data_IF_356158289450
#
_entry.id   IF_356158289450
#
_cell.length_a   1.000
_cell.length_b   1.000
_cell.length_c   1.000
_cell.angle_alpha   90.00
_cell.angle_beta   90.00
_cell.angle_gamma   90.00
#
_symmetry.space_group_name_H-M   'P 1'
#
loop_
_entity.id
_entity.type
_entity.pdbx_description
1 polymer ?
#
# COMPACT_ATOMS: atom_id res chain seq x y z
N UNK A 1 -30.63 4.98 14.85
CA UNK A 1 -29.63 3.78 14.19
C UNK A 1 -30.42 2.80 13.16
N UNK A 2 -29.70 2.61 12.22
CA UNK A 2 -30.21 1.44 11.40
C UNK A 2 -30.01 -0.31 11.88
N UNK A 3 -30.74 -1.11 12.00
CA UNK A 3 -30.89 -2.37 11.66
C UNK A 3 -29.83 -2.89 11.43
N UNK A 4 -29.68 -4.30 11.42
CA UNK A 4 -28.86 -5.91 10.52
C UNK A 4 -29.43 -5.78 9.20
N UNK A 5 -30.48 -5.69 8.80
CA UNK A 5 -30.36 -5.82 7.60
C UNK A 5 -31.15 -4.22 7.24
N UNK A 6 -31.00 -3.71 7.45
CA UNK A 6 -31.53 -1.95 6.85
C UNK A 6 -30.92 -2.00 5.68
N UNK A 7 -30.72 -1.59 4.45
CA UNK A 7 -30.26 -0.69 3.53
C UNK A 7 -30.42 0.36 3.85
N UNK A 8 -28.79 1.14 3.22
CA UNK A 8 -29.01 2.37 3.28
C UNK A 8 -28.74 2.61 1.76
N UNK A 9 -29.95 3.81 1.03
CA UNK A 9 -29.71 4.03 -0.18
C UNK A 9 -28.60 4.96 -0.75
N UNK A 10 -27.98 4.08 -1.90
CA UNK A 10 -26.76 5.04 -2.22
C UNK A 10 -27.15 7.14 -2.79
N UNK A 11 -26.43 7.36 -1.64
CA UNK A 11 -26.00 8.59 -1.77
C UNK A 11 -25.37 8.98 -3.04
N UNK A 12 -24.77 9.90 -3.51
CA UNK A 12 -23.73 10.91 -4.02
C UNK A 12 -22.74 10.35 -3.78
N UNK A 13 -22.56 10.61 -2.39
CA UNK A 13 -20.97 10.46 -2.21
C UNK A 13 -20.71 9.02 -1.69
N UNK A 14 -21.91 8.35 -1.31
CA UNK A 14 -21.17 7.03 -1.25
C UNK A 14 -20.96 6.27 -2.61
N UNK A 15 -21.76 6.53 -3.81
CA UNK A 15 -21.76 6.07 -5.03
C UNK A 15 -20.04 6.43 -5.46
N UNK A 16 -19.81 7.85 -5.26
CA UNK A 16 -18.31 8.07 -5.29
C UNK A 16 -17.43 7.39 -4.90
N UNK A 17 -17.11 7.37 -3.60
CA UNK A 17 -16.30 6.33 -2.61
C UNK A 17 -16.64 4.96 -3.52
N UNK A 18 -17.96 4.18 -3.44
CA UNK A 18 -17.51 2.79 -4.26
C UNK A 18 -17.46 2.91 -5.80
N UNK A 19 -16.99 3.62 -6.39
CA UNK A 19 -16.57 3.68 -7.47
C UNK A 19 -14.99 3.98 -7.61
N UNK A 20 -14.47 4.80 -6.15
CA UNK A 20 -13.09 4.59 -6.45
C UNK A 20 -12.33 3.68 -5.64
N UNK A 21 -13.43 2.95 -4.67
CA UNK A 21 -12.80 1.40 -4.21
C UNK A 21 -13.31 0.29 -5.54
N UNK A 22 -13.90 0.56 -6.53
CA UNK A 22 -14.16 -0.74 -7.40
C UNK A 22 -12.73 -0.75 -8.09
N UNK A 23 -12.68 1.16 -8.64
CA UNK A 23 -11.14 0.94 -9.71
C UNK A 23 -10.20 0.86 -9.24
N UNK A 24 -9.67 1.42 -7.71
CA UNK A 24 -8.57 1.13 -7.46
C UNK A 24 -8.86 -0.18 -6.80
N UNK A 25 -9.11 -0.70 -5.63
CA UNK A 25 -9.07 -2.09 -5.03
C UNK A 25 -9.80 -3.21 -6.02
N UNK A 26 -10.87 -3.16 -6.55
CA UNK A 26 -11.13 -4.43 -7.54
C UNK A 26 -10.45 -4.34 -8.26
N UNK A 27 -10.00 -3.65 -9.24
CA UNK A 27 -8.45 -3.23 -10.00
C UNK A 27 -7.52 -4.09 -10.03
N UNK A 28 -6.52 -3.19 -8.61
CA UNK A 28 -5.68 -4.19 -7.82
C UNK A 28 -5.47 -5.27 -7.29
N UNK A 29 -6.86 -5.87 -6.55
CA UNK A 29 -7.32 -7.47 -6.62
C UNK A 29 -7.03 -8.38 -8.08
N UNK A 30 -7.90 -7.97 -8.89
CA UNK A 30 -7.79 -8.56 -10.23
C UNK A 30 -6.22 -8.94 -10.44
N UNK A 31 -5.72 -7.73 -10.66
CA UNK A 31 -4.71 -8.00 -10.94
C UNK A 31 -3.44 -8.12 -10.53
N UNK A 32 -3.12 -8.62 -8.91
CA UNK A 32 -2.41 -9.09 -8.21
C UNK A 32 -2.79 -10.48 -7.54
N UNK A 33 -3.93 -10.57 -8.46
CA UNK A 33 -4.87 -12.12 -8.31
C UNK A 33 -4.39 -12.96 -9.84
N UNK A 34 -4.12 -12.14 -10.94
CA UNK A 34 -4.28 -12.56 -12.20
C UNK A 34 -2.31 -12.30 -12.55
N UNK A 35 -1.87 -11.19 -12.43
CA UNK A 35 -0.58 -10.48 -13.10
C UNK A 35 0.42 -11.36 -12.85
N UNK A 36 0.85 -11.98 -11.13
CA UNK A 36 1.63 -12.88 -10.63
C UNK A 36 2.31 -14.37 -11.23
N UNK A 37 1.96 -14.51 -12.53
CA UNK A 37 2.17 -15.59 -13.29
C UNK A 37 3.46 -15.31 -14.15
N UNK A 38 3.02 -13.72 -14.18
CA UNK A 38 4.20 -13.15 -15.19
C UNK A 38 5.14 -12.42 -14.68
N UNK A 39 5.33 -12.33 -13.90
CA UNK A 39 5.85 -11.30 -13.20
C UNK A 39 7.77 -12.02 -12.83
N UNK A 40 8.47 -11.17 -13.47
CA UNK A 40 10.40 -11.89 -13.42
C UNK A 40 10.16 -12.09 -11.98
N UNK A 41 11.21 -12.94 -11.91
CA UNK A 41 11.70 -13.50 -10.53
C UNK A 41 13.01 -12.09 -10.14
N UNK A 42 12.21 -11.07 -8.67
CA UNK A 42 13.22 -10.29 -8.00
C UNK A 42 14.34 -11.01 -8.15
N UNK A 43 15.91 -10.34 -8.43
CA UNK A 43 17.35 -11.01 -8.15
C UNK A 43 17.39 -11.21 -7.48
N UNK A 44 17.17 -10.45 -6.10
CA UNK A 44 17.27 -10.56 -4.97
C UNK A 44 16.82 -12.45 -3.93
N UNK A 45 15.85 -12.70 -5.16
CA UNK A 45 15.28 -14.01 -4.88
C UNK A 45 16.23 -15.39 -5.29
N UNK A 46 17.23 -15.05 -6.23
CA UNK A 46 18.08 -15.91 -6.67
C UNK A 46 18.82 -15.93 -5.68
N UNK A 47 19.22 -17.62 -5.63
CA UNK A 47 20.41 -18.39 -4.95
C UNK A 47 20.85 -19.25 -5.52
N UNK A 48 21.95 -19.17 -5.86
CA UNK A 48 22.95 -20.13 -6.55
C UNK A 48 22.85 -20.77 -7.74
N UNK A 49 21.95 -19.21 -8.59
CA UNK A 49 21.59 -19.31 -10.01
C UNK A 49 20.24 -19.78 -10.11
N UNK A 50 19.66 -20.13 -9.05
CA UNK A 50 17.94 -20.85 -9.40
C UNK A 50 16.98 -19.70 -8.31
N UNK A 51 16.08 -19.65 -8.76
CA UNK A 51 15.22 -19.03 -7.75
C UNK A 51 14.46 -19.79 -6.17
N UNK A 52 15.11 -19.11 -4.86
CA UNK A 52 14.81 -19.80 -3.91
C UNK A 52 13.38 -19.58 -3.61
N UNK A 53 12.60 -20.67 -3.85
CA UNK A 53 11.04 -20.81 -3.79
C UNK A 53 10.77 -20.61 -2.28
N UNK A 54 11.17 -20.39 -0.77
CA UNK A 54 10.69 -19.99 0.33
C UNK A 54 10.90 -18.85 0.42
N UNK A 55 11.67 -17.94 -0.20
CA UNK A 55 11.94 -16.41 0.03
C UNK A 55 10.83 -16.07 -1.03
N UNK A 56 10.93 -16.98 -2.33
CA UNK A 56 9.73 -16.35 -3.27
C UNK A 56 8.40 -16.43 -2.25
N UNK A 57 8.21 -17.74 -2.12
CA UNK A 57 6.93 -18.12 -1.30
C UNK A 57 6.22 -16.97 -0.37
N UNK A 58 7.11 -16.95 0.39
CA UNK A 58 7.23 -15.80 1.98
C UNK A 58 7.05 -14.13 0.91
N UNK A 59 7.24 -14.07 0.50
CA UNK A 59 7.58 -12.57 -0.51
C UNK A 59 6.04 -12.43 -1.10
N UNK A 60 5.76 -13.37 -1.99
CA UNK A 60 4.34 -13.41 -2.72
C UNK A 60 2.98 -13.65 -1.61
N UNK A 61 3.04 -14.61 -0.90
CA UNK A 61 2.00 -14.68 0.49
C UNK A 61 1.66 -13.45 0.72
N UNK A 62 1.99 -12.38 1.17
CA UNK A 62 1.79 -11.44 1.53
C UNK A 62 1.03 -10.46 0.41
N UNK A 63 1.89 -10.61 -0.48
CA UNK A 63 1.01 -9.91 -2.06
C UNK A 63 -0.29 -10.14 -2.35
N UNK A 64 -0.44 -11.41 -2.44
CA UNK A 64 -1.93 -12.05 -2.27
C UNK A 64 -2.42 -11.90 -1.53
N UNK A 65 -2.62 -12.18 -0.19
CA UNK A 65 -3.29 -11.64 0.90
C UNK A 65 -3.70 -10.35 0.54
N UNK A 66 -3.04 -9.64 0.29
CA UNK A 66 -3.35 -7.60 -0.08
C UNK A 66 -4.32 -7.69 -0.87
N UNK A 67 -3.97 -8.67 -2.20
CA UNK A 67 -4.69 -8.64 -3.11
C UNK A 67 -6.08 -9.32 -2.85
N UNK A 68 -6.26 -10.15 -2.57
CA UNK A 68 -7.55 -10.86 -1.82
C UNK A 68 -8.47 -9.87 -1.13
N UNK A 69 -8.08 -9.22 0.22
CA UNK A 69 -8.25 -8.17 0.67
C UNK A 69 -9.02 -7.20 -0.34
N UNK A 70 -8.12 -6.78 -0.99
CA UNK A 70 -8.71 -5.71 -2.27
C UNK A 70 -9.68 -6.15 -2.88
N UNK A 71 -9.36 -7.63 -3.61
CA UNK A 71 -10.56 -8.36 -4.22
C UNK A 71 -11.81 -8.13 -3.90
N UNK A 72 -11.69 -8.38 -2.27
CA UNK A 72 -13.20 -8.21 -1.46
C UNK A 72 -13.72 -7.13 -1.05
N UNK A 73 -13.44 -5.88 -1.05
CA UNK A 73 -13.46 -4.78 -1.08
C UNK A 73 -14.05 -3.75 -2.13
N UNK A 74 -13.78 -4.67 -3.40
CA UNK A 74 -13.56 -3.57 -4.66
C UNK A 74 -15.09 -4.39 -4.99
N UNK A 75 -15.51 -5.94 -4.76
CA UNK A 75 -16.88 -6.76 -4.70
C UNK A 75 -17.69 -6.28 -3.92
N UNK A 76 -17.61 -5.78 -2.42
CA UNK A 76 -18.52 -5.13 -2.08
C UNK A 76 -18.97 -3.43 -2.37
N UNK A 77 -18.09 -3.00 -2.79
CA UNK A 77 -18.34 -1.89 -3.39
C UNK A 77 -18.88 -1.43 -4.52
N UNK A 78 -18.58 -2.73 -5.86
CA UNK A 78 -19.43 -2.93 -6.81
C UNK A 78 -20.70 -3.61 -6.42
N UNK A 79 -20.64 -4.53 -5.42
CA UNK A 79 -22.36 -5.02 -5.14
C UNK A 79 -23.30 -3.59 -4.61
N UNK A 80 -22.64 -2.74 -3.79
CA UNK A 80 -23.62 -1.27 -3.36
C UNK A 80 -23.81 -0.82 -4.81
N UNK A 81 -23.09 -0.95 -5.66
CA UNK A 81 -22.86 0.12 -7.02
C UNK A 81 -24.28 -0.46 -8.33
N UNK A 82 -24.25 -1.72 -8.16
CA UNK A 82 -25.50 -2.61 -8.72
C UNK A 82 -26.35 -2.55 -8.09
N UNK A 83 -26.61 -2.82 -6.80
CA UNK A 83 -28.05 -2.98 -6.08
C UNK A 83 -28.74 -0.96 -5.83
N UNK A 84 -27.53 -0.39 -5.77
CA UNK A 84 -28.07 1.19 -5.84
C UNK A 84 -28.52 1.31 -4.04
N UNK A 85 -28.05 0.19 -3.58
CA UNK A 85 -27.92 0.27 -2.17
C UNK A 85 -26.89 0.09 -1.36
N UNK A 86 -26.94 -0.50 -0.04
CA UNK A 86 -25.60 -0.95 0.97
C UNK A 86 -26.60 -1.36 2.39
N UNK A 87 -26.25 -2.50 2.19
CA UNK A 87 -26.48 -3.32 3.18
C UNK A 87 -25.43 -2.71 4.69
N UNK A 88 -26.25 -2.57 5.70
CA UNK A 88 -25.22 -2.09 7.28
C UNK A 88 -23.66 -2.78 7.17
N UNK A 89 -23.23 -3.87 7.16
CA UNK A 89 -22.23 -5.54 6.63
C UNK A 89 -21.50 -5.09 5.94
N UNK A 90 -22.01 -4.57 5.13
CA UNK A 90 -20.93 -4.43 3.83
C UNK A 90 -20.29 -2.93 3.78
N UNK A 91 -21.27 -1.89 4.44
CA UNK A 91 -20.63 -0.90 5.22
C UNK A 91 -19.10 -0.90 5.99
N UNK A 92 -20.07 -1.46 7.05
CA UNK A 92 -18.97 -1.92 8.42
C UNK A 92 -17.43 -2.93 7.55
N UNK A 93 -17.96 -3.57 6.57
CA UNK A 93 -17.02 -4.56 6.09
C UNK A 93 -15.95 -3.65 5.30
N UNK A 94 -16.33 -2.04 4.51
CA UNK A 94 -15.35 -1.36 3.74
C UNK A 94 -14.82 -1.14 5.12
N UNK A 95 -15.09 -0.25 6.26
CA UNK A 95 -14.48 0.18 7.55
C UNK A 95 -13.20 -0.45 7.95
N UNK A 96 -13.91 -1.98 8.11
CA UNK A 96 -12.40 -2.32 9.06
C UNK A 96 -11.53 -3.08 8.18
N UNK A 97 -11.79 -3.21 6.77
CA UNK A 97 -10.88 -4.06 5.65
C UNK A 97 -9.51 -2.59 5.20
N UNK A 98 -10.52 -1.57 5.24
CA UNK A 98 -9.71 -0.03 5.15
C UNK A 98 -8.70 -0.27 6.47
N UNK A 99 -9.25 -0.05 7.58
CA UNK A 99 -8.55 -0.20 9.10
C UNK A 99 -7.72 -0.91 9.02
N UNK A 100 -7.58 -2.34 8.56
CA UNK A 100 -6.57 -3.50 8.65
C UNK A 100 -5.64 -3.25 6.99
N UNK A 101 -6.10 -2.26 6.26
CA UNK A 101 -5.36 -2.25 5.26
C UNK A 101 -3.92 -0.88 6.49
N UNK A 102 -4.60 -0.02 6.23
CA UNK A 102 -4.24 1.06 6.77
C UNK A 102 -2.92 0.72 8.62
N UNK A 103 -3.47 0.09 9.14
CA UNK A 103 -2.86 -0.17 10.24
C UNK A 103 -1.30 -1.14 9.55
N UNK A 104 -1.33 -1.74 8.57
CA UNK A 104 -0.06 -2.37 7.97
C UNK A 104 0.73 -1.32 7.35
N UNK A 105 -0.02 -0.06 6.48
CA UNK A 105 0.87 0.85 6.10
C UNK A 105 1.56 1.86 7.62
N UNK A 106 0.80 2.10 8.71
CA UNK A 106 1.47 2.79 9.82
C UNK A 106 2.54 2.06 10.20
N UNK A 107 2.49 0.36 10.56
CA UNK A 107 3.31 -0.10 10.63
C UNK A 107 5.08 -0.70 10.19
N UNK A 108 4.35 -0.09 8.42
CA UNK A 108 5.46 -0.30 7.75
C UNK A 108 6.54 1.39 7.17
N UNK A 109 5.94 2.27 7.77
CA UNK A 109 5.99 3.52 7.62
C UNK A 109 7.30 3.90 7.74
N UNK A 110 8.50 4.39 6.62
CA UNK A 110 9.67 4.75 6.58
C UNK A 110 10.02 5.63 7.65
N UNK A 111 10.82 6.08 8.24
CA UNK A 111 11.47 7.26 9.52
C UNK A 111 11.71 8.48 8.84
N UNK A 112 11.23 9.58 9.34
CA UNK A 112 11.06 10.69 8.74
C UNK A 112 10.37 11.44 8.12
N UNK A 113 10.68 12.32 7.22
CA UNK A 113 9.31 12.95 6.04
C UNK A 113 9.07 11.92 4.76
N UNK A 114 9.95 10.79 4.70
CA UNK A 114 9.57 9.94 3.00
C UNK A 114 8.46 9.36 3.74
N UNK A 115 8.24 9.06 5.13
CA UNK A 115 7.34 8.06 5.57
C UNK A 115 6.03 8.64 5.93
N UNK A 116 6.03 10.04 6.28
CA UNK A 116 5.00 11.23 6.31
C UNK A 116 4.21 11.02 4.39
N UNK A 117 5.55 11.44 4.10
CA UNK A 117 4.64 11.39 2.18
C UNK A 117 4.28 9.90 1.39
N UNK A 118 4.96 9.14 2.01
CA UNK A 118 4.51 7.87 1.56
C UNK A 118 2.80 7.56 1.92
N UNK A 119 2.51 8.08 2.95
CA UNK A 119 1.62 7.69 3.78
C UNK A 119 0.05 8.46 2.60
N UNK A 120 0.91 9.65 2.96
CA UNK A 120 -0.55 11.03 2.04
C UNK A 120 -0.92 10.63 0.95
N UNK A 121 0.29 10.29 -0.06
CA UNK A 121 0.47 9.26 -1.04
C UNK A 121 -0.94 8.17 -1.33
N UNK A 122 -1.22 7.59 -0.43
CA UNK A 122 -1.85 6.57 -0.46
C UNK A 122 -3.41 6.84 -0.56
N UNK A 123 -4.28 6.10 -1.14
CA UNK A 123 -5.47 6.33 -2.00
C UNK A 123 -6.08 6.19 -0.05
N UNK A 124 -6.07 5.27 0.26
CA UNK A 124 -6.46 4.29 1.89
C UNK A 124 -6.35 5.23 2.63
N UNK A 125 -5.56 6.53 2.49
CA UNK A 125 -5.57 7.45 3.93
C UNK A 125 -6.48 8.24 3.63
N UNK A 126 -6.87 8.74 2.51
CA UNK A 126 -7.92 9.48 2.31
C UNK A 126 -9.61 9.21 2.36
N UNK A 127 -9.58 8.04 1.33
CA UNK A 127 -10.64 7.42 1.54
C UNK A 127 -11.32 7.09 3.40
N UNK A 128 -10.39 6.16 4.09
CA UNK A 128 -10.67 6.14 5.33
C UNK A 128 -11.21 7.36 6.12
N UNK A 129 -10.34 8.51 5.46
CA UNK A 129 -10.61 10.02 6.40
C UNK A 129 -12.23 10.55 5.45
N UNK A 130 -12.49 10.04 4.42
CA UNK A 130 -13.32 10.42 3.73
C UNK A 130 -15.14 9.36 4.15
N UNK A 131 -14.58 8.15 4.50
CA UNK A 131 -15.77 7.57 5.43
C UNK A 131 -16.01 7.66 6.57
N UNK A 132 -14.81 7.95 7.42
CA UNK A 132 -15.38 8.15 8.97
C UNK A 132 -15.89 9.45 9.35
N UNK A 133 -15.63 10.61 8.21
CA UNK A 133 -16.21 12.23 8.49
C UNK A 133 -17.69 11.82 7.94
N UNK A 134 -17.94 11.23 7.11
CA UNK A 134 -19.41 11.18 6.31
C UNK A 134 -19.89 9.64 6.74
N UNK A 135 -19.55 8.88 7.25
CA UNK A 135 -20.50 7.28 6.91
C UNK A 135 -20.16 6.60 8.96
N UNK A 136 -19.37 7.45 9.59
CA UNK A 136 -19.27 6.92 11.02
C UNK A 136 -20.92 6.74 11.65
N UNK A 137 -21.68 7.67 11.86
CA UNK A 137 -23.19 7.25 12.05
C UNK A 137 -23.99 6.29 11.85
N UNK A 138 -23.29 5.50 10.71
CA UNK A 138 -23.81 4.40 9.92
C UNK A 138 -23.36 2.77 10.61
N UNK A 139 -22.47 2.64 11.04
CA UNK A 139 -21.77 1.77 11.45
C UNK A 139 -22.19 1.90 13.02
N UNK A 140 -21.78 0.13 13.50
CA UNK A 140 -22.07 0.27 15.22
C UNK A 140 -20.60 1.09 15.89
N UNK A 141 -21.20 1.31 16.91
CA UNK A 141 -19.79 1.99 17.87
C UNK A 141 -18.69 1.14 17.89
N UNK A 142 -19.38 -0.31 18.34
CA UNK A 142 -18.37 -1.43 19.04
C UNK A 142 -17.41 -1.30 17.36
N UNK A 143 -18.43 -1.71 16.25
CA UNK A 143 -16.93 -1.52 14.95
C UNK A 143 -16.27 -0.20 14.77
N UNK A 144 -17.03 0.49 15.25
CA UNK A 144 -15.89 2.10 14.96
C UNK A 144 -14.68 2.03 15.76
N UNK A 145 -15.12 1.71 16.99
CA UNK A 145 -13.98 1.28 18.09
C UNK A 145 -12.88 0.25 17.68
N UNK A 146 -13.13 -0.92 17.12
CA UNK A 146 -12.47 -1.73 16.35
C UNK A 146 -11.80 -1.73 15.35
N UNK A 147 -12.46 -0.48 14.88
CA UNK A 147 -11.19 0.18 13.69
C UNK A 147 -10.17 1.66 14.24
N UNK A 148 -10.86 1.88 14.94
CA UNK A 148 -10.01 2.63 15.78
C UNK A 148 -8.74 2.85 16.39
N UNK A 149 -8.86 0.84 17.11
CA UNK A 149 -7.88 0.57 17.92
C UNK A 149 -7.09 -0.55 16.95
N UNK A 150 -7.50 -1.23 15.46
CA UNK A 150 -6.66 -1.51 14.71
C UNK A 150 -5.73 -0.48 14.07
N UNK A 151 -5.83 0.88 13.73
CA UNK A 151 -5.23 2.12 13.05
C UNK A 151 -4.63 2.51 14.18
N UNK A 152 -4.88 2.43 15.81
CA UNK A 152 -4.11 2.89 16.67
C UNK A 152 -2.96 1.93 17.37
N UNK A 153 -3.16 0.85 17.05
CA UNK A 153 -2.23 -0.58 16.50
C UNK A 153 -0.95 -0.64 16.09
N UNK A 154 -1.15 -0.09 14.79
CA UNK A 154 -0.03 -0.07 13.72
C UNK A 154 0.67 1.00 14.07
N UNK A 155 -0.12 1.99 14.85
CA UNK A 155 1.22 3.28 15.10
C UNK A 155 1.86 3.06 16.51
N UNK A 156 1.37 1.93 17.36
CA UNK A 156 1.93 1.73 18.62
C UNK A 156 2.87 0.98 18.36
N UNK A 157 3.10 -0.25 17.25
CA UNK A 157 3.85 -1.16 16.79
C UNK A 157 4.78 -0.48 16.28
N UNK A 158 4.83 0.52 15.25
CA UNK A 158 5.63 1.74 14.47
C UNK A 158 6.63 2.48 16.01
N UNK A 159 5.77 3.15 16.28
CA UNK A 159 6.79 3.26 17.77
C UNK A 159 7.68 2.73 18.67
N UNK A 160 7.01 1.31 18.98
CA UNK A 160 7.92 0.87 19.75
C UNK A 160 8.87 -0.16 19.06
N UNK A 161 8.57 -0.74 17.58
CA UNK A 161 9.75 -1.61 17.38
C UNK A 161 10.30 -1.15 15.81
N UNK A 162 9.50 0.36 15.32
CA UNK A 162 10.57 0.75 14.11
C UNK A 162 11.54 1.79 14.15
N UNK A 163 11.81 1.68 15.52
CA UNK A 163 13.15 2.68 16.19
C UNK A 163 14.40 1.43 16.49
N UNK A 164 14.07 0.18 16.91
CA UNK A 164 14.90 -0.54 16.89
C UNK A 164 15.24 -1.83 16.53
N UNK A 165 14.41 -2.01 15.56
CA UNK A 165 14.91 -3.08 14.64
C UNK A 165 15.16 -3.33 13.25
N UNK A 166 15.04 -2.12 12.85
CA UNK A 166 14.84 -2.66 10.95
C UNK A 166 15.67 -1.76 10.06
N UNK A 167 15.39 -0.94 10.57
CA UNK A 167 17.20 0.43 10.02
C UNK A 167 18.02 1.34 11.26
N UNK A 168 19.30 1.01 11.07
CA UNK A 168 20.06 1.54 11.79
C UNK A 168 21.12 1.89 11.34
N UNK A 169 21.75 2.65 10.67
CA UNK A 169 21.55 4.15 10.79
C UNK A 169 20.19 4.18 9.33
N UNK A 170 19.40 4.45 9.65
CA UNK A 170 18.24 5.09 8.27
C UNK A 170 18.90 6.22 7.70
N UNK A 171 19.58 6.61 6.51
CA UNK A 171 19.37 7.23 5.75
C UNK A 171 18.76 7.52 4.54
N UNK A 172 18.66 8.61 3.65
CA UNK A 172 18.46 8.86 1.95
C UNK A 172 18.99 8.05 1.25
N UNK A 173 20.83 7.90 1.90
CA UNK A 173 21.62 7.19 0.84
C UNK A 173 21.44 5.65 1.22
N UNK A 174 21.24 5.45 2.39
CA UNK A 174 21.00 3.36 2.62
C UNK A 174 20.21 3.54 2.05
N UNK A 175 18.27 3.88 2.01
CA UNK A 175 17.04 3.50 1.20
C UNK A 175 17.75 3.26 -0.37
N UNK A 176 18.47 4.46 -0.92
CA UNK A 176 19.26 4.29 -2.36
C UNK A 176 19.65 3.21 -2.59
N UNK A 177 20.95 2.49 -1.68
CA UNK A 177 21.17 1.66 -1.84
C UNK A 177 20.96 0.11 -1.55
N UNK A 178 19.65 0.26 -0.75
CA UNK A 178 19.10 -0.83 -0.46
C UNK A 178 18.25 -1.05 -1.96
N UNK A 179 17.47 -0.19 -2.39
CA UNK A 179 16.86 0.21 -3.61
C UNK A 179 17.52 -0.52 -5.14
N UNK A 180 18.90 -0.08 -4.99
CA UNK A 180 19.81 -0.36 -5.83
C UNK A 180 20.27 -1.88 -5.68
N UNK A 181 20.88 -2.51 -4.79
CA UNK A 181 20.86 -3.67 -4.56
C UNK A 181 19.35 -4.93 -4.82
N UNK A 182 18.41 -4.60 -4.51
CA UNK A 182 17.34 -5.04 -4.65
C UNK A 182 16.55 -5.49 -5.86
N UNK A 183 16.69 -3.83 -6.79
CA UNK A 183 16.26 -3.80 -8.21
C UNK A 183 16.54 -3.25 -9.11
N UNK A 184 17.99 -2.93 -9.01
CA UNK A 184 18.95 -2.55 -9.99
C UNK A 184 18.72 -0.76 -9.99
N UNK A 185 20.32 -0.29 -10.87
CA UNK A 185 20.53 1.38 -10.79
C UNK A 185 19.38 2.23 -11.40
N UNK A 186 18.55 1.42 -11.94
CA UNK A 186 17.70 2.61 -12.52
C UNK A 186 16.13 2.65 -11.71
N UNK A 187 15.85 2.16 -10.84
CA UNK A 187 15.15 2.11 -10.21
C UNK A 187 15.58 3.16 -8.79
N UNK A 188 16.84 2.77 -8.26
CA UNK A 188 17.42 3.78 -7.69
C UNK A 188 17.58 5.21 -7.61
N UNK A 189 18.01 5.56 -9.29
CA UNK A 189 17.65 6.86 -9.74
C UNK A 189 16.33 7.75 -9.90
N UNK A 190 15.72 7.01 -10.13
CA UNK A 190 14.05 7.29 -10.01
C UNK A 190 14.04 7.56 -8.32
N UNK A 191 14.41 7.14 -7.61
CA UNK A 191 14.36 7.02 -5.89
C UNK A 191 15.18 8.72 -5.62
N UNK A 192 16.56 8.40 -5.93
CA UNK A 192 17.26 9.74 -6.23
C UNK A 192 16.55 10.83 -6.67
N UNK A 193 16.29 10.80 -7.65
CA UNK A 193 15.47 11.97 -7.92
C UNK A 193 14.10 12.40 -7.23
N UNK A 194 13.16 11.43 -6.91
CA UNK A 194 12.48 11.77 -5.50
C UNK A 194 12.76 12.67 -4.64
N UNK A 195 13.90 11.64 -3.91
CA UNK A 195 14.68 12.63 -2.38
C UNK A 195 15.46 13.87 -3.03
N UNK A 196 14.91 14.22 -4.05
CA UNK A 196 15.81 15.60 -4.60
C UNK A 196 17.13 15.67 -5.04
N UNK A 197 18.00 14.50 -4.99
CA UNK A 197 19.04 14.27 -5.00
C UNK A 197 19.19 14.48 -6.05
N UNK A 198 20.51 15.13 -7.01
CA UNK A 198 20.99 15.26 -8.41
C UNK A 198 21.33 13.77 -8.73
N UNK A 199 20.82 13.35 -9.38
CA UNK A 199 21.89 11.59 -9.89
C UNK A 199 23.12 11.80 -10.11
N UNK A 200 23.78 10.73 -10.15
CA UNK A 200 25.20 10.68 -10.41
C UNK A 200 25.17 11.64 -11.50
N UNK A 201 25.99 12.97 -11.87
CA UNK A 201 26.26 12.98 -13.26
C UNK A 201 26.82 12.40 -14.25
N UNK A 202 26.44 12.44 -14.89
CA UNK A 202 27.17 11.74 -16.38
C UNK A 202 28.79 12.09 -16.07
N UNK A 203 29.37 11.03 -16.07
CA UNK A 203 30.99 10.96 -15.76
C UNK A 203 31.33 11.32 -17.73
N UNK A 204 31.06 12.38 -18.09
CA UNK A 204 31.67 13.12 -18.92
C UNK A 204 33.35 13.60 -18.65
N UNK A 205 33.91 13.45 -19.18
CA UNK A 205 35.73 13.67 -19.41
C UNK A 205 36.68 12.81 -19.69
N UNK A 206 36.43 11.50 -19.80
CA UNK A 206 37.57 10.77 -19.92
C UNK A 206 38.04 10.81 -21.45
N UNK A 207 38.33 11.96 -21.89
CA UNK A 207 39.23 12.47 -23.46
C UNK A 207 40.23 11.45 -23.31
N UNK A 208 40.22 10.36 -24.64
CA UNK A 208 41.34 9.89 -25.15
C UNK A 208 42.15 10.43 -25.45
N UNK A 209 43.66 9.92 -24.33
CA UNK A 209 44.75 11.02 -25.22
C UNK A 209 45.35 10.61 -26.66
N UNK A 210 45.57 12.32 -27.23
CA UNK A 210 46.05 12.56 -28.51
C UNK A 210 47.02 11.45 -28.55
N UNK A 211 46.81 10.22 -29.32
CA UNK A 211 47.78 9.71 -30.61
C UNK A 211 48.40 10.89 -31.74
N UNK A 212 49.12 11.88 -31.19
CA UNK A 212 49.88 12.46 -32.27
C UNK A 212 51.41 11.87 -32.16
N UNK A 213 51.21 10.55 -33.37
CA UNK A 213 52.70 10.95 -33.98
C UNK A 213 52.51 9.74 -35.20
#
# INVERSE_FOLDING_TARGET
MLGPTDFLPLTPALSAILWVEVIVYLGLGLFGLFDDYFERHPAWTIRDGRPNGYLRMTAKTAHKLHAAICLILGWIALNGLLEQRVSRFEIETLFLSLAVLMSGVWSMKLPGRMGVLGIVLKPEFWIQIAMFAMFLPFIRPQVALICVAINLWGIVFFLLRGKTALFVPYTSETLVRDVEDALGEERANRVRRILGHKGPAQAEGSTPPNAAA
#
